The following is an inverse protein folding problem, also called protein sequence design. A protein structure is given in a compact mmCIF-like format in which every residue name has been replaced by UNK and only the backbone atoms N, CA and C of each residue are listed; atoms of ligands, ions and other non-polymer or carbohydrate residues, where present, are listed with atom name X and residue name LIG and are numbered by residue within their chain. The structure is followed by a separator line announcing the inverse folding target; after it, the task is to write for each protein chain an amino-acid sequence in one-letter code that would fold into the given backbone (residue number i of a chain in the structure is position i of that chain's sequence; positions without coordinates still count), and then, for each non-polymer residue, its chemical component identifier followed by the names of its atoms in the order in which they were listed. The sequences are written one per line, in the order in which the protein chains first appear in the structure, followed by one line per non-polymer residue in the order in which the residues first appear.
data_IF_821098073893
#
_entry.id   IF_821098073893
#
_cell.length_a   1.000
_cell.length_b   1.000
_cell.length_c   1.000
_cell.angle_alpha   90.00
_cell.angle_beta   90.00
_cell.angle_gamma   90.00
#
_symmetry.space_group_name_H-M   'P 1'
#
loop_
_entity.id
_entity.type
_entity.pdbx_description
1 polymer ?
#
# COMPACT_ATOMS: atom_id res chain seq x y z
N UNK A 1 -1.59 -10.51 10.49
CA UNK A 1 -1.35 -9.40 9.19
C UNK A 1 0.00 -9.19 9.11
N UNK A 2 0.12 -9.77 7.78
CA UNK A 2 1.52 -9.60 7.37
C UNK A 2 2.01 -7.84 6.99
N UNK A 3 2.98 -7.38 7.69
CA UNK A 3 3.68 -5.99 7.46
C UNK A 3 4.74 -6.25 7.07
N UNK A 4 5.50 -5.46 5.86
CA UNK A 4 6.78 -5.41 5.04
C UNK A 4 6.40 -3.77 5.08
N UNK A 5 8.39 -3.88 6.37
CA UNK A 5 9.01 -2.17 5.79
C UNK A 5 9.95 -2.31 4.86
N UNK A 6 9.62 -0.98 3.58
CA UNK A 6 9.88 -1.00 2.43
C UNK A 6 10.99 0.09 2.06
N UNK A 7 11.57 0.30 1.56
CA UNK A 7 12.39 1.71 1.24
C UNK A 7 11.66 2.57 0.19
N UNK A 8 11.52 4.12 0.88
CA UNK A 8 10.18 4.89 0.15
C UNK A 8 10.03 4.72 -0.95
N UNK A 9 11.72 5.42 -1.61
CA UNK A 9 11.03 5.03 -3.12
C UNK A 9 10.75 3.71 -4.00
N UNK A 10 10.43 2.31 -2.87
CA UNK A 10 9.85 1.87 -3.94
C UNK A 10 8.71 1.96 -3.92
N UNK A 11 8.58 2.29 -3.09
CA UNK A 11 6.16 2.41 -3.18
C UNK A 11 6.06 3.93 -3.85
N UNK A 12 7.12 4.80 -3.74
CA UNK A 12 7.08 6.16 -4.45
C UNK A 12 7.00 6.00 -5.80
N UNK A 13 8.01 5.50 -6.59
CA UNK A 13 7.97 4.83 -7.95
C UNK A 13 6.62 4.43 -8.86
N UNK A 14 6.11 3.70 -7.89
CA UNK A 14 4.96 3.03 -8.22
C UNK A 14 4.09 4.05 -9.45
N UNK A 15 3.77 3.64 -10.48
CA UNK A 15 3.05 3.75 -11.67
C UNK A 15 1.21 3.59 -11.23
N UNK A 16 0.48 4.54 -11.58
CA UNK A 16 -0.75 4.09 -11.17
C UNK A 16 -1.51 2.69 -12.10
N UNK A 17 -0.64 2.57 -13.43
CA UNK A 17 -0.78 0.69 -13.97
C UNK A 17 -0.60 0.03 -13.17
N UNK A 18 0.90 -0.18 -12.26
CA UNK A 18 1.75 -0.67 -11.21
C UNK A 18 0.23 -1.04 -10.06
N UNK A 19 0.10 -0.08 -9.66
CA UNK A 19 -0.91 -0.37 -8.32
C UNK A 19 -2.06 -1.23 -8.77
N UNK A 20 -3.21 -0.76 -10.17
CA UNK A 20 -3.94 -1.57 -10.71
C UNK A 20 -3.08 -2.88 -10.62
N UNK A 21 -2.12 -3.00 -11.07
CA UNK A 21 -1.98 -4.59 -12.20
C UNK A 21 -1.13 -5.83 -10.06
N UNK A 22 -1.41 -4.42 -9.30
CA UNK A 22 -0.76 -5.27 -7.74
C UNK A 22 -2.29 -5.60 -7.28
N UNK A 23 -3.34 -4.54 -7.03
CA UNK A 23 -4.40 -4.93 -6.82
C UNK A 23 -5.37 -6.16 -6.99
N UNK A 24 -5.22 -6.16 -9.09
CA UNK A 24 -5.63 -7.32 -9.82
C UNK A 24 -4.99 -8.53 -9.40
N UNK A 25 -3.84 -8.91 -9.04
CA UNK A 25 -3.13 -10.00 -8.79
C UNK A 25 -3.09 -10.22 -7.66
N UNK A 26 -3.99 -9.83 -6.72
CA UNK A 26 -3.83 -10.53 -5.16
C UNK A 26 -5.04 -11.23 -5.32
N UNK A 27 -5.87 -10.89 -6.32
CA UNK A 27 -7.17 -11.93 -6.40
C UNK A 27 -7.85 -12.91 -7.86
N UNK A 28 -6.86 -12.38 -9.42
CA UNK A 28 -6.89 -12.70 -10.73
C UNK A 28 -6.05 -13.61 -11.06
N UNK A 29 -5.74 -14.28 -11.79
CA UNK A 29 -4.38 -15.47 -12.25
C UNK A 29 -3.72 -14.21 -13.68
N UNK A 30 -2.70 -14.42 -14.03
CA UNK A 30 -1.85 -13.26 -14.66
C UNK A 30 -3.22 -13.34 -16.35
N UNK A 31 -3.69 -14.21 -16.59
CA UNK A 31 -4.31 -14.36 -17.92
C UNK A 31 -5.91 -13.90 -17.76
N UNK A 32 -6.43 -13.88 -16.88
CA UNK A 32 -7.62 -13.10 -16.39
C UNK A 32 -7.30 -10.96 -16.09
N UNK A 33 -6.10 -11.30 -15.70
CA UNK A 33 -5.30 -9.54 -15.68
C UNK A 33 -5.39 -9.34 -17.28
N UNK A 34 -4.78 -10.08 -18.00
CA UNK A 34 -4.24 -9.80 -19.47
C UNK A 34 -5.72 -9.29 -20.15
N UNK A 35 -7.07 -10.03 -19.94
CA UNK A 35 -8.50 -9.98 -20.31
C UNK A 35 -8.88 -8.63 -19.69
N UNK A 36 -8.85 -8.25 -18.53
CA UNK A 36 -9.16 -6.83 -18.14
C UNK A 36 -8.17 -6.08 -18.46
N UNK A 37 -7.15 -5.96 -18.51
CA UNK A 37 -6.58 -4.24 -18.28
C UNK A 37 -6.42 -4.49 -20.18
N UNK A 38 -6.69 -5.18 -20.66
CA UNK A 38 -6.30 -5.38 -22.66
C UNK A 38 -5.06 -5.42 -22.86
N UNK A 39 -4.03 -5.67 -21.96
CA UNK A 39 -2.50 -6.13 -22.03
C UNK A 39 -2.06 -7.39 -22.51
N UNK A 40 -1.03 -7.35 -23.19
CA UNK A 40 -0.89 -8.62 -23.78
C UNK A 40 -0.19 -9.35 -22.57
N UNK A 41 -0.15 -10.73 -22.16
CA UNK A 41 0.09 -11.95 -21.25
C UNK A 41 1.59 -11.80 -20.95
N UNK A 42 2.37 -11.79 -22.14
CA UNK A 42 4.40 -11.73 -21.95
C UNK A 42 4.13 -9.88 -20.91
N UNK A 43 3.38 -9.31 -21.10
CA UNK A 43 3.77 -7.99 -20.78
C UNK A 43 3.18 -7.65 -18.96
N UNK A 44 1.70 -7.94 -18.68
CA UNK A 44 1.61 -9.16 -17.48
C UNK A 44 2.27 -9.44 -16.83
N UNK A 45 2.90 -10.60 -17.25
CA UNK A 45 4.17 -11.46 -16.53
C UNK A 45 5.19 -10.33 -16.12
N UNK A 46 5.92 -10.08 -17.41
CA UNK A 46 6.93 -8.77 -17.03
C UNK A 46 6.43 -8.07 -15.83
N UNK A 47 6.16 -7.24 -15.95
CA UNK A 47 5.41 -6.51 -15.22
C UNK A 47 4.64 -6.55 -13.34
N UNK A 48 4.24 -8.32 -13.37
CA UNK A 48 4.24 -8.97 -12.25
C UNK A 48 5.81 -9.02 -11.61
N UNK A 49 6.48 -9.59 -12.67
CA UNK A 49 7.99 -10.45 -12.34
C UNK A 49 8.51 -8.83 -12.12
N UNK A 50 8.64 -7.92 -12.66
CA UNK A 50 9.45 -6.53 -12.20
C UNK A 50 9.02 -6.45 -10.48
N UNK A 51 7.58 -6.40 -10.18
CA UNK A 51 6.76 -5.82 -9.06
C UNK A 51 7.51 -6.68 -7.42
N UNK A 52 7.10 -8.23 -8.03
CA UNK A 52 7.80 -9.38 -7.27
C UNK A 52 9.36 -9.20 -6.80
N UNK A 53 10.30 -8.93 -7.43
CA UNK A 53 11.65 -8.10 -7.38
C UNK A 53 11.86 -7.04 -6.58
N UNK A 54 11.14 -6.24 -6.37
CA UNK A 54 10.68 -4.65 -5.45
C UNK A 54 10.27 -5.30 -4.25
N UNK A 55 9.66 -7.19 -4.30
CA UNK A 55 9.34 -7.26 -2.71
C UNK A 55 7.62 -7.29 -2.68
N UNK A 56 7.09 -6.08 -3.62
CA UNK A 56 5.63 -6.25 -3.43
C UNK A 56 5.07 -7.39 -4.24
N UNK A 57 3.57 -7.75 -4.23
CA UNK A 57 2.63 -8.77 -4.46
C UNK A 57 2.18 -9.77 -4.00
N UNK A 58 3.00 -9.44 -2.54
CA UNK A 58 2.29 -10.59 -1.63
C UNK A 58 1.05 -9.83 -0.73
N UNK A 59 -0.37 -10.65 -0.36
CA UNK A 59 -0.90 -9.98 0.64
C UNK A 59 -0.46 -9.61 2.12
N UNK A 60 -0.31 -7.90 2.00
CA UNK A 60 0.34 -7.70 3.09
C UNK A 60 -0.09 -5.80 3.02
N UNK A 61 0.40 -5.21 4.21
CA UNK A 61 0.44 -3.64 4.55
C UNK A 61 2.08 -3.77 4.14
N UNK A 62 2.47 -2.61 3.14
CA UNK A 62 3.55 -2.10 3.11
C UNK A 62 3.77 -0.81 3.23
N UNK A 63 4.89 -0.99 4.26
CA UNK A 63 4.99 0.48 5.13
C UNK A 63 6.43 1.35 4.74
N UNK A 64 6.85 2.36 4.51
CA UNK A 64 7.74 2.69 3.62
C UNK A 64 8.90 3.53 4.83
N UNK A 65 10.06 3.38 4.63
CA UNK A 65 10.65 3.86 5.79
C UNK A 65 12.33 4.64 4.52
N UNK A 66 12.47 5.71 5.80
CA UNK A 66 13.72 6.39 5.06
C UNK A 66 14.50 6.87 5.85
N UNK A 67 15.92 6.80 6.15
CA UNK A 67 17.01 7.27 6.21
C UNK A 67 17.41 8.68 6.60
N UNK A 68 17.02 9.37 7.80
CA UNK A 68 17.18 10.34 7.91
C UNK A 68 17.66 10.91 9.11
N UNK A 69 18.83 11.75 8.84
CA UNK A 69 20.23 11.92 10.09
C UNK A 69 21.00 10.49 10.29
N UNK A 70 20.62 9.86 9.85
CA UNK A 70 21.88 8.25 10.15
C UNK A 70 20.43 7.42 10.93
N UNK A 71 19.28 7.58 10.79
CA UNK A 71 18.18 7.08 11.69
C UNK A 71 17.31 6.65 10.74
N UNK A 72 16.64 5.59 10.91
CA UNK A 72 15.50 4.88 10.16
C UNK A 72 13.93 5.24 10.61
N UNK A 73 13.41 5.84 9.93
CA UNK A 73 12.07 6.60 10.39
C UNK A 73 11.32 5.90 9.39
N UNK A 74 9.80 5.31 10.13
CA UNK A 74 8.86 5.08 9.47
C UNK A 74 8.30 6.18 8.63
N UNK A 75 7.74 5.74 7.58
CA UNK A 75 6.64 6.98 7.14
C UNK A 75 5.73 6.59 7.12
N UNK A 76 4.58 7.43 7.14
CA UNK A 76 3.07 7.52 6.64
C UNK A 76 2.57 7.25 5.36
N UNK A 77 3.72 7.76 3.98
CA UNK A 77 2.92 7.77 2.96
C UNK A 77 4.63 7.36 2.14
N UNK A 78 4.47 7.29 1.03
CA UNK A 78 3.82 6.43 0.21
C UNK A 78 3.41 4.85 0.51
N UNK A 79 1.88 4.69 0.88
CA UNK A 79 1.31 3.40 1.59
C UNK A 79 0.79 2.99 0.71
N UNK A 80 0.82 1.03 0.61
CA UNK A 80 0.40 0.24 0.04
C UNK A 80 -0.26 -0.47 0.88
N UNK A 81 -1.80 -1.00 0.80
CA UNK A 81 -2.32 -1.96 1.55
C UNK A 81 -2.48 -3.11 0.51
N UNK A 82 -1.98 -4.25 0.59
CA UNK A 82 -2.88 -5.20 -0.42
C UNK A 82 -2.78 -6.43 0.49
N UNK A 83 -4.45 -6.65 0.54
CA UNK A 83 -4.55 -7.56 0.92
C UNK A 83 -5.98 -8.79 0.10
N UNK A 84 -6.61 -9.69 0.10
CA UNK A 84 -6.96 -10.28 -0.71
C UNK A 84 -8.81 -9.78 -0.89
N UNK A 85 -9.02 -8.69 0.40
CA UNK A 85 -10.48 -7.82 0.09
C UNK A 85 -9.93 -6.49 -0.34
N UNK A 86 -9.03 -5.88 0.34
CA UNK A 86 -8.65 -4.21 -0.37
C UNK A 86 -7.36 -4.40 -0.85
N UNK A 87 -7.44 -3.46 -1.63
CA UNK A 87 -6.18 -2.85 -2.91
C UNK A 87 -6.23 -1.19 -2.25
N UNK A 88 -5.30 -0.48 -1.75
CA UNK A 88 -5.30 1.04 -1.23
C UNK A 88 -3.79 1.23 -1.32
N UNK A 89 -3.83 2.35 -2.26
CA UNK A 89 -2.78 2.56 -2.37
C UNK A 89 -2.66 4.61 -2.34
N UNK A 90 -1.98 4.90 -0.90
CA UNK A 90 -1.97 6.43 -0.72
C UNK A 90 -0.83 7.20 -1.10
N UNK A 91 -0.82 7.85 -1.92
CA UNK A 91 0.78 8.60 -2.67
C UNK A 91 0.97 9.40 -1.86
N UNK A 92 2.15 9.31 -1.92
CA UNK A 92 2.66 11.18 -1.25
C UNK A 92 2.56 12.01 -1.39
N UNK A 93 1.43 12.59 -2.54
CA UNK A 93 0.86 14.36 -3.03
C UNK A 93 -0.50 14.40 -2.09
N UNK A 94 -0.69 13.28 -1.57
CA UNK A 94 -2.18 13.14 -0.61
C UNK A 94 -2.15 14.04 1.01
N UNK A 95 -1.04 14.65 0.85
CA UNK A 95 -0.43 15.81 1.84
C UNK A 95 -1.47 17.00 2.42
N UNK A 96 -1.93 17.54 1.11
CA UNK A 96 -3.71 19.14 1.67
C UNK A 96 -4.57 18.63 1.65
N UNK A 97 -4.95 17.75 0.35
CA UNK A 97 -6.05 17.71 -0.17
C UNK A 97 -6.44 15.93 -0.19
N UNK A 98 -6.45 15.24 1.10
CA UNK A 98 -7.06 13.76 0.96
C UNK A 98 -8.42 13.67 0.65
N UNK A 99 -9.41 14.72 1.27
CA UNK A 99 -10.61 14.97 1.45
C UNK A 99 -10.86 14.71 -0.45
N UNK A 100 -10.19 15.40 -1.00
CA UNK A 100 -10.16 15.76 -2.71
C UNK A 100 -9.57 14.47 -3.50
N UNK A 101 -9.30 13.50 -2.89
CA UNK A 101 -8.56 12.40 -3.62
C UNK A 101 -10.01 11.50 -4.35
N UNK A 102 -9.83 11.46 -5.16
CA UNK A 102 -11.47 10.48 -5.71
C UNK A 102 -11.27 9.34 -5.64
N UNK A 103 -10.28 8.52 -4.62
CA UNK A 103 -10.45 7.18 -4.03
C UNK A 103 -10.13 7.05 -2.39
N UNK A 104 -10.61 8.88 -1.39
CA UNK A 104 -10.90 8.73 -0.18
C UNK A 104 -11.46 7.79 0.49
N UNK A 105 -12.64 7.80 0.12
CA UNK A 105 -13.40 7.06 0.59
C UNK A 105 -13.44 5.59 0.45
N UNK A 106 -12.62 5.13 -0.45
CA UNK A 106 -12.04 3.36 -1.07
C UNK A 106 -11.32 3.86 0.22
N UNK A 107 -10.35 3.91 0.77
CA UNK A 107 -9.20 4.20 1.39
C UNK A 107 -9.71 4.02 2.52
N UNK A 108 -10.79 4.99 2.86
CA UNK A 108 -11.36 5.14 4.54
C UNK A 108 -11.65 3.48 4.91
N UNK A 109 -12.85 2.96 4.22
CA UNK A 109 -13.60 1.85 4.63
C UNK A 109 -13.03 0.49 4.00
N UNK A 110 -11.05 0.53 3.64
CA UNK A 110 -10.67 -0.72 3.47
C UNK A 110 -9.80 -0.39 5.13
N UNK A 111 -9.80 0.96 5.38
CA UNK A 111 -9.33 0.76 6.76
C UNK A 111 -9.58 0.47 7.96
N UNK A 112 -11.02 1.44 8.13
CA UNK A 112 -12.22 1.24 9.39
C UNK A 112 -12.67 -0.55 9.05
N UNK A 113 -12.28 -1.54 7.94
CA UNK A 113 -12.74 -2.74 7.67
C UNK A 113 -11.61 -3.83 8.72
N UNK A 114 -10.74 -3.01 8.57
CA UNK A 114 -8.86 -3.66 9.13
C UNK A 114 -9.20 -3.43 10.40
N UNK A 115 -10.16 -2.89 11.18
CA UNK A 115 -9.74 -2.65 12.47
C UNK A 115 -9.24 -2.20 13.31
N UNK A 116 -8.58 -2.05 11.88
CA UNK A 116 -6.91 -0.43 12.43
C UNK A 116 -7.21 0.62 13.11
N UNK A 117 -8.58 0.87 13.61
CA UNK A 117 -9.13 2.42 14.19
C UNK A 117 -10.31 2.69 15.08
N UNK A 118 -10.45 2.82 15.98
CA UNK A 118 -11.66 2.95 16.83
C UNK A 118 -12.12 4.61 16.41
N UNK A 119 -12.96 4.45 15.40
CA UNK A 119 -13.77 5.38 15.56
C UNK A 119 -14.07 6.39 14.09
N UNK A 120 -15.51 6.74 14.07
CA UNK A 120 -16.69 7.01 12.32
C UNK A 120 -15.90 8.39 12.42
N UNK A 121 -14.88 9.05 12.04
CA UNK A 121 -14.35 10.32 11.68
C UNK A 121 -12.71 10.71 11.61
N UNK A 122 -12.34 9.44 11.65
CA UNK A 122 -11.14 9.81 11.22
C UNK A 122 -10.91 9.80 9.90
N UNK A 123 -9.56 10.70 9.28
CA UNK A 123 -9.21 10.73 7.72
C UNK A 123 -8.07 9.83 7.36
N UNK A 124 -7.73 9.58 6.18
CA UNK A 124 -6.77 8.48 6.32
C UNK A 124 -5.36 9.15 6.46
N UNK A 125 -4.93 10.40 7.35
CA UNK A 125 -3.67 10.62 7.51
C UNK A 125 -3.85 10.14 8.73
N UNK A 126 -4.70 10.72 9.96
CA UNK A 126 -5.07 9.99 11.38
C UNK A 126 -4.92 8.33 11.25
N UNK A 127 -5.36 7.79 10.01
CA UNK A 127 -5.13 6.47 10.10
C UNK A 127 -3.51 6.19 10.17
N UNK A 128 -3.03 6.69 8.68
CA UNK A 128 -1.81 6.36 8.72
C UNK A 128 -0.75 6.46 9.76
N UNK A 129 -0.93 7.23 10.57
CA UNK A 129 -0.48 7.86 11.70
C UNK A 129 -0.68 6.65 12.74
N UNK A 130 -2.13 6.52 12.90
CA UNK A 130 -1.82 5.60 14.15
C UNK A 130 -2.06 3.93 13.25
N UNK A 131 -1.61 3.69 12.45
CA UNK A 131 -1.27 2.40 12.02
C UNK A 131 0.51 2.32 12.17
N UNK A 132 1.64 3.36 11.70
CA UNK A 132 2.96 3.39 11.69
C UNK A 132 3.12 3.31 13.15
N UNK A 133 2.38 4.40 14.40
CA UNK A 133 2.88 3.88 15.33
C UNK A 133 2.07 2.89 15.90
N UNK A 134 1.12 2.38 15.87
CA UNK A 134 1.04 0.90 15.83
C UNK A 134 2.20 -0.19 16.07
N UNK A 135 2.73 -0.25 14.49
CA UNK A 135 3.49 -1.14 13.84
C UNK A 135 4.99 -0.51 14.37
N UNK A 136 5.25 0.63 14.96
CA UNK A 136 6.90 1.41 15.61
C UNK A 136 6.42 0.60 17.18
N UNK A 137 5.32 0.69 17.94
CA UNK A 137 5.00 -0.29 19.21
C UNK A 137 5.29 -1.46 19.41
N UNK A 138 5.12 -2.49 18.53
CA UNK A 138 4.96 -3.92 18.14
C UNK A 138 6.26 -3.84 17.58
N UNK A 139 7.42 -3.02 16.99
CA UNK A 139 8.85 -3.67 16.63
C UNK A 139 9.49 -2.89 17.56
N UNK A 140 9.04 -1.95 18.86
CA UNK A 140 9.60 -1.92 20.25
C UNK A 140 9.70 -3.12 20.89
N UNK A 141 8.70 -4.20 20.99
CA UNK A 141 8.31 -4.62 22.13
C UNK A 141 8.87 -6.59 21.39
N UNK A 142 9.67 -6.57 20.54
CA UNK A 142 10.37 -7.49 19.74
C UNK A 142 11.82 -7.56 19.69
N UNK A 143 12.35 -6.61 20.58
CA UNK A 143 13.67 -6.24 21.08
C UNK A 143 13.96 -6.48 22.28
#
# INVERSE_FOLDING_TARGET
MCIKIVPRFILASLSAEDVKLLCLSARLKPKQISFVLGLPLSSVYRRLNKLQRLGLGEPCIYIPMEAVDGAFQLLKRPLLILTEKHCVYIPEVCETECLKCPYYSIHLNALTSLGLVDGHYATPQDWADALVEKVKKEVKKGV
#
